data_IF_544284024085
#
_entry.id   IF_544284024085
#
_cell.length_a   1.000
_cell.length_b   1.000
_cell.length_c   1.000
_cell.angle_alpha   90.00
_cell.angle_beta   90.00
_cell.angle_gamma   90.00
#
_symmetry.space_group_name_H-M   'P 1'
#
loop_
_entity.id
_entity.type
_entity.pdbx_description
1 polymer ?
#
# COMPACT_ATOMS: atom_id res chain seq x y z
N UNK A 1 -7.38 -9.86 -12.31
CA UNK A 1 -9.26 -9.86 -12.07
C UNK A 1 -9.30 -8.52 -11.54
N UNK A 2 -10.69 -8.08 -11.89
CA UNK A 2 -10.99 -6.83 -11.06
C UNK A 2 -11.92 -6.98 -10.07
N UNK A 3 -11.54 -6.24 -8.80
CA UNK A 3 -12.50 -6.73 -7.45
C UNK A 3 -14.15 -6.36 -7.77
N UNK A 4 -14.65 -6.86 -8.62
CA UNK A 4 -15.90 -6.61 -9.13
C UNK A 4 -17.04 -6.15 -8.00
N UNK A 5 -16.95 -6.64 -6.69
CA UNK A 5 -17.46 -6.99 -5.64
C UNK A 5 -17.26 -5.25 -4.79
N UNK A 6 -16.43 -4.65 -4.69
CA UNK A 6 -15.59 -3.56 -4.17
C UNK A 6 -15.88 -2.48 -5.23
N UNK A 7 -16.31 -2.43 -6.49
CA UNK A 7 -16.29 -1.21 -7.13
C UNK A 7 -17.94 -0.93 -6.66
N UNK A 8 -17.72 1.06 -6.86
CA UNK A 8 -18.95 1.83 -6.28
C UNK A 8 -20.11 1.49 -7.36
N UNK A 9 -21.27 1.76 -7.10
CA UNK A 9 -22.36 1.50 -8.12
C UNK A 9 -22.02 2.82 -9.00
N UNK A 10 -21.51 3.94 -8.43
CA UNK A 10 -21.45 5.04 -9.56
C UNK A 10 -20.35 4.92 -10.69
N UNK A 11 -19.47 3.70 -10.87
CA UNK A 11 -18.41 3.36 -11.13
C UNK A 11 -18.97 3.24 -13.00
N UNK A 12 -18.04 4.79 -13.45
CA UNK A 12 -18.33 4.77 -14.61
C UNK A 12 -18.20 3.81 -15.54
N UNK A 13 -19.31 3.49 -16.43
CA UNK A 13 -18.66 2.11 -17.54
C UNK A 13 -19.48 2.74 -19.42
N UNK A 14 -18.50 1.80 -20.35
CA UNK A 14 -18.81 1.95 -21.77
C UNK A 14 -19.14 1.02 -22.15
N UNK A 15 -19.92 0.48 -23.20
CA UNK A 15 -20.42 -0.79 -23.52
C UNK A 15 -20.41 -0.36 -25.15
N UNK A 16 -19.55 -1.81 -25.63
CA UNK A 16 -19.67 -1.37 -27.22
C UNK A 16 -21.30 -1.62 -27.48
N UNK A 17 -21.80 -0.96 -28.29
CA UNK A 17 -22.85 -0.15 -29.14
C UNK A 17 -23.86 -1.89 -29.63
N UNK A 18 -22.57 -2.46 -30.40
CA UNK A 18 -22.94 -3.57 -31.30
C UNK A 18 -22.49 -4.99 -30.29
N UNK A 19 -23.77 -6.05 -30.34
CA UNK A 19 -23.88 -6.68 -29.35
C UNK A 19 -23.43 -8.33 -29.99
N UNK A 20 -22.24 -8.70 -29.90
CA UNK A 20 -21.40 -9.96 -30.12
C UNK A 20 -21.95 -11.02 -30.18
N UNK A 21 -23.33 -11.12 -28.95
CA UNK A 21 -23.88 -12.14 -28.51
C UNK A 21 -24.55 -12.46 -29.35
N UNK A 22 -24.93 -13.79 -29.82
CA UNK A 22 -25.60 -14.26 -30.65
C UNK A 22 -27.22 -14.27 -30.33
N UNK A 23 -28.22 -13.53 -31.46
CA UNK A 23 -29.50 -13.15 -31.23
C UNK A 23 -29.99 -14.68 -31.01
N UNK A 24 -31.27 -14.12 -29.84
CA UNK A 24 -32.28 -15.40 -30.00
C UNK A 24 -32.11 -15.87 -28.37
N UNK A 25 -30.55 -15.86 -27.54
CA UNK A 25 -29.90 -16.07 -26.68
C UNK A 25 -30.36 -15.60 -25.33
N UNK A 26 -30.78 -16.27 -24.26
CA UNK A 26 -30.87 -15.55 -22.78
C UNK A 26 -29.78 -14.31 -22.69
N UNK A 27 -28.20 -14.50 -23.11
CA UNK A 27 -27.40 -13.31 -22.61
C UNK A 27 -27.48 -12.31 -24.09
N UNK A 28 -28.35 -12.71 -25.19
CA UNK A 28 -28.34 -11.11 -25.62
C UNK A 28 -29.42 -10.21 -25.12
N UNK A 29 -30.81 -11.01 -24.94
CA UNK A 29 -31.88 -10.56 -24.33
C UNK A 29 -31.02 -9.66 -22.78
N UNK A 30 -30.36 -9.98 -22.06
CA UNK A 30 -29.64 -9.21 -21.02
C UNK A 30 -28.87 -8.55 -21.34
N UNK A 31 -27.68 -8.44 -22.08
CA UNK A 31 -27.02 -7.84 -22.54
C UNK A 31 -27.41 -5.87 -23.45
N UNK A 32 -28.54 -6.57 -24.38
CA UNK A 32 -29.71 -5.49 -24.77
C UNK A 32 -30.22 -4.21 -23.72
N UNK A 33 -30.68 -5.45 -22.28
CA UNK A 33 -31.08 -4.02 -21.17
C UNK A 33 -30.50 -3.38 -20.77
N UNK A 34 -28.72 -3.68 -20.62
CA UNK A 34 -28.19 -3.09 -19.98
C UNK A 34 -26.99 -2.37 -20.88
N UNK A 35 -26.75 -2.65 -22.06
CA UNK A 35 -25.72 -1.84 -22.76
C UNK A 35 -25.92 -0.44 -22.83
N UNK A 36 -26.93 -0.05 -22.70
CA UNK A 36 -27.34 1.53 -22.80
C UNK A 36 -27.23 2.67 -21.00
N UNK A 37 -26.79 1.38 -20.21
CA UNK A 37 -26.14 2.10 -18.95
C UNK A 37 -24.85 2.54 -18.86
N UNK A 38 -24.50 3.73 -17.93
CA UNK A 38 -23.50 4.29 -17.91
C UNK A 38 -22.71 4.06 -16.91
N UNK A 39 -23.33 3.12 -15.86
CA UNK A 39 -22.70 3.14 -14.33
C UNK A 39 -22.59 1.68 -13.94
N UNK A 40 -22.18 0.98 -13.35
CA UNK A 40 -22.72 -0.22 -12.74
C UNK A 40 -23.83 -0.19 -12.15
N UNK A 41 -23.75 0.71 -11.22
CA UNK A 41 -25.60 0.41 -10.22
C UNK A 41 -26.53 0.45 -11.10
N UNK A 42 -26.95 1.15 -12.46
CA UNK A 42 -27.84 1.12 -13.57
C UNK A 42 -28.02 -0.10 -14.05
N UNK A 43 -26.72 -0.71 -14.94
CA UNK A 43 -26.79 -1.83 -15.01
C UNK A 43 -27.11 -3.32 -14.13
N UNK A 44 -26.96 -2.94 -12.88
CA UNK A 44 -27.09 -4.29 -11.87
C UNK A 44 -28.75 -4.12 -11.64
N UNK A 45 -29.24 -2.89 -11.79
CA UNK A 45 -30.56 -2.70 -11.65
C UNK A 45 -31.16 -3.14 -12.98
N UNK A 46 -30.54 -2.92 -14.27
CA UNK A 46 -31.30 -3.81 -15.71
C UNK A 46 -30.88 -5.01 -15.42
N UNK A 47 -30.88 -5.52 -14.84
CA UNK A 47 -30.49 -7.15 -14.49
C UNK A 47 -28.88 -7.65 -15.03
N UNK A 48 -28.19 -7.08 -15.08
CA UNK A 48 -26.80 -7.40 -15.10
C UNK A 48 -26.69 -8.32 -13.93
N UNK A 49 -25.54 -9.29 -13.68
CA UNK A 49 -25.02 -10.06 -12.93
C UNK A 49 -23.97 -9.78 -13.07
N UNK A 50 -22.69 -9.72 -11.98
CA UNK A 50 -21.61 -9.87 -11.39
C UNK A 50 -20.57 -10.74 -12.44
N UNK A 51 -21.11 -12.10 -13.39
CA UNK A 51 -20.64 -12.95 -14.03
C UNK A 51 -20.76 -12.59 -15.41
N UNK A 52 -21.93 -11.83 -15.96
CA UNK A 52 -21.76 -11.11 -16.87
C UNK A 52 -20.80 -9.44 -17.24
N UNK A 53 -20.52 -9.13 -16.28
CA UNK A 53 -19.84 -7.58 -16.17
C UNK A 53 -18.36 -8.60 -16.65
N UNK A 54 -18.07 -9.24 -15.72
CA UNK A 54 -16.73 -10.16 -15.67
C UNK A 54 -16.51 -10.52 -16.96
N UNK A 55 -17.31 -11.26 -17.70
CA UNK A 55 -17.50 -11.76 -18.84
C UNK A 55 -17.10 -11.33 -19.70
N UNK A 56 -17.82 -9.32 -19.92
CA UNK A 56 -18.11 -8.64 -21.25
C UNK A 56 -16.62 -7.76 -20.77
N UNK A 57 -16.18 -7.88 -19.69
CA UNK A 57 -14.86 -6.63 -19.43
C UNK A 57 -13.84 -7.89 -20.10
N UNK A 58 -13.32 -9.23 -19.93
CA UNK A 58 -12.75 -9.85 -20.29
C UNK A 58 -12.72 -10.10 -21.80
N UNK A 59 -13.81 -9.72 -22.43
CA UNK A 59 -13.88 -9.74 -23.97
C UNK A 59 -13.77 -8.79 -25.09
N UNK A 60 -13.53 -7.16 -23.97
CA UNK A 60 -13.62 -5.99 -24.37
C UNK A 60 -14.75 -5.40 -24.60
N UNK A 61 -15.85 -6.04 -24.37
CA UNK A 61 -17.70 -5.66 -24.70
C UNK A 61 -17.62 -4.34 -23.82
N UNK A 62 -17.57 -4.65 -22.32
CA UNK A 62 -17.37 -3.59 -21.17
C UNK A 62 -16.11 -2.86 -21.00
N UNK A 63 -16.23 -1.40 -21.08
CA UNK A 63 -14.72 -0.89 -20.31
C UNK A 63 -15.58 0.11 -19.33
N UNK A 64 -14.30 0.01 -18.46
CA UNK A 64 -14.79 0.96 -17.28
C UNK A 64 -14.00 2.61 -17.39
N UNK A 65 -14.70 3.73 -17.80
CA UNK A 65 -14.44 4.61 -17.77
C UNK A 65 -13.89 5.76 -17.02
N UNK A 66 -12.78 5.18 -16.57
CA UNK A 66 -12.18 6.45 -15.16
C UNK A 66 -11.93 7.41 -15.63
N UNK A 67 -12.14 7.92 -17.07
CA UNK A 67 -12.54 9.31 -17.22
C UNK A 67 -13.64 10.28 -16.87
N UNK A 68 -14.30 9.93 -16.19
CA UNK A 68 -16.51 10.46 -16.31
C UNK A 68 -16.31 10.14 -14.93
N UNK A 69 -15.20 9.95 -13.86
CA UNK A 69 -15.94 10.17 -12.63
C UNK A 69 -16.39 11.27 -12.47
N UNK A 70 -17.66 11.36 -12.36
CA UNK A 70 -18.72 12.55 -12.39
C UNK A 70 -17.63 14.02 -10.88
N UNK A 71 -17.06 15.03 -11.46
CA UNK A 71 -16.43 15.87 -11.10
C UNK A 71 -17.44 17.04 -11.41
N UNK A 72 -17.79 18.01 -10.35
CA UNK A 72 -18.63 19.04 -10.31
C UNK A 72 -17.29 20.37 -11.05
N UNK A 73 -17.70 20.27 -12.40
CA UNK A 73 -17.35 21.44 -12.92
C UNK A 73 -15.94 21.51 -12.86
N UNK A 74 -15.68 20.68 -14.01
CA UNK A 74 -14.14 21.06 -14.23
C UNK A 74 -14.35 21.89 -15.49
N UNK A 75 -13.45 22.76 -15.15
CA UNK A 75 -12.82 24.04 -15.62
C UNK A 75 -11.96 23.69 -16.91
N UNK A 76 -11.17 24.54 -17.84
CA UNK A 76 -10.21 24.00 -18.71
C UNK A 76 -8.82 24.12 -17.48
N UNK A 77 -8.14 22.83 -17.45
CA UNK A 77 -7.40 22.69 -17.64
C UNK A 77 -6.81 22.61 -16.10
N UNK A 78 -7.59 22.50 -15.26
CA UNK A 78 -7.24 22.08 -13.66
C UNK A 78 -6.11 20.83 -13.26
N UNK A 79 -5.51 21.49 -12.53
CA UNK A 79 -3.80 21.13 -12.17
C UNK A 79 -4.49 19.41 -11.32
N UNK A 80 -5.70 19.23 -10.93
CA UNK A 80 -6.02 18.33 -10.12
C UNK A 80 -6.46 16.66 -10.50
N UNK A 81 -6.60 16.47 -11.62
CA UNK A 81 -6.57 14.94 -12.13
C UNK A 81 -5.34 13.86 -11.88
N UNK A 82 -4.44 14.98 -11.82
CA UNK A 82 -3.09 14.24 -11.28
C UNK A 82 -2.95 13.83 -9.81
N UNK A 83 -3.80 14.41 -8.98
CA UNK A 83 -3.58 14.27 -7.80
C UNK A 83 -4.32 13.25 -7.37
N UNK A 84 -5.13 13.08 -7.86
CA UNK A 84 -6.15 11.63 -7.60
C UNK A 84 -5.67 9.96 -7.85
N UNK A 85 -5.08 10.19 -8.99
CA UNK A 85 -4.18 9.49 -9.26
C UNK A 85 -2.69 8.70 -8.51
N UNK A 86 -2.12 10.33 -7.92
CA UNK A 86 -0.83 10.32 -6.78
C UNK A 86 -1.58 10.16 -5.73
N UNK A 87 -2.95 10.02 -5.61
CA UNK A 87 -3.39 9.80 -4.02
C UNK A 87 -3.45 7.91 -3.69
N UNK A 88 -3.28 7.60 -5.04
CA UNK A 88 -3.55 5.53 -4.81
C UNK A 88 -1.64 5.23 -5.04
N UNK A 89 -1.42 5.85 -5.22
CA UNK A 89 0.29 5.81 -4.84
C UNK A 89 0.22 5.34 -3.51
N UNK A 90 1.74 4.33 -3.32
CA UNK A 90 2.40 4.58 -2.01
C UNK A 90 3.81 5.15 -2.19
N UNK A 91 4.16 5.46 -0.83
CA UNK A 91 5.45 6.31 -1.30
C UNK A 91 6.68 5.91 -1.66
N UNK A 92 7.18 4.73 -1.84
CA UNK A 92 8.23 4.08 -2.85
C UNK A 92 7.60 4.53 -4.41
N UNK A 93 6.21 4.05 -4.67
CA UNK A 93 5.94 4.16 -6.26
C UNK A 93 6.02 5.53 -6.71
N UNK A 94 5.66 6.61 -5.73
CA UNK A 94 6.11 8.22 -5.46
C UNK A 94 7.02 8.70 -6.40
N UNK A 95 7.86 7.62 -5.18
CA UNK A 95 9.14 7.76 -5.60
C UNK A 95 10.31 7.88 -6.73
N UNK A 96 9.55 6.79 -7.68
CA UNK A 96 10.24 6.22 -8.94
C UNK A 96 9.20 7.30 -9.70
N UNK A 97 8.18 8.14 -9.59
CA UNK A 97 7.67 9.04 -10.17
C UNK A 97 8.81 10.86 -10.53
N UNK A 98 9.44 10.72 -9.44
CA UNK A 98 10.34 11.51 -9.54
C UNK A 98 11.45 11.87 -10.91
N UNK A 99 11.51 10.66 -11.58
CA UNK A 99 12.87 10.60 -12.59
C UNK A 99 11.91 11.07 -13.93
N UNK A 100 10.82 11.26 -14.06
CA UNK A 100 9.60 11.20 -15.00
C UNK A 100 9.63 12.86 -15.48
N UNK A 101 8.40 12.89 -16.37
CA UNK A 101 8.50 14.33 -16.41
C UNK A 101 7.98 15.72 -15.58
N UNK A 102 8.62 16.93 -15.38
CA UNK A 102 9.01 18.29 -14.56
C UNK A 102 7.77 18.09 -13.65
N UNK A 103 6.39 17.98 -14.59
CA UNK A 103 5.23 18.39 -13.91
C UNK A 103 4.38 16.88 -12.88
N UNK A 104 5.13 16.57 -13.43
CA UNK A 104 4.61 14.80 -12.65
C UNK A 104 5.43 14.94 -11.23
N UNK A 105 7.02 15.27 -12.25
CA UNK A 105 7.68 15.46 -10.03
C UNK A 105 7.34 16.23 -9.45
N UNK A 106 6.66 17.36 -10.02
CA UNK A 106 6.37 18.86 -8.92
C UNK A 106 5.00 18.04 -8.32
N UNK A 107 4.19 17.58 -8.92
CA UNK A 107 2.89 16.67 -8.57
C UNK A 107 3.10 15.71 -7.30
N UNK A 108 4.06 14.93 -7.88
CA UNK A 108 4.41 13.74 -6.97
C UNK A 108 5.36 14.49 -5.73
N UNK A 109 6.37 15.29 -5.76
CA UNK A 109 6.81 15.68 -4.59
C UNK A 109 5.40 16.61 -3.54
N UNK A 110 5.02 17.72 -4.34
CA UNK A 110 3.72 18.39 -3.20
C UNK A 110 2.94 17.45 -2.77
N UNK A 111 2.27 15.87 -3.30
CA UNK A 111 1.99 14.84 -2.45
C UNK A 111 2.62 13.93 -1.35
N UNK A 112 4.21 13.90 -1.86
CA UNK A 112 4.66 13.20 -0.67
C UNK A 112 4.96 14.59 0.13
N UNK A 113 5.29 15.46 0.02
CA UNK A 113 5.47 16.67 0.92
C UNK A 113 4.04 16.44 2.02
N UNK A 114 2.84 16.29 1.52
CA UNK A 114 1.65 16.20 2.33
C UNK A 114 1.29 15.09 3.18
N UNK A 115 2.09 14.11 2.99
CA UNK A 115 2.10 12.64 3.42
C UNK A 115 3.33 12.81 4.19
N UNK A 116 4.27 13.01 3.80
CA UNK A 116 6.00 12.79 5.04
C UNK A 116 5.30 14.16 5.50
N UNK A 117 4.72 15.31 6.06
CA UNK A 117 4.43 16.30 7.14
C UNK A 117 3.96 15.62 8.34
N UNK A 118 3.12 14.83 8.75
CA UNK A 118 2.60 14.54 9.59
C UNK A 118 2.96 12.33 9.69
N UNK A 119 3.68 12.24 9.73
CA UNK A 119 4.31 11.21 9.21
C UNK A 119 4.13 9.99 10.65
N UNK A 120 3.05 8.86 9.98
CA UNK A 120 3.44 7.91 11.15
C UNK A 120 3.39 6.21 10.69
N UNK A 121 4.25 5.76 11.31
CA UNK A 121 4.46 4.22 11.23
C UNK A 121 3.22 3.87 11.22
N UNK A 122 3.13 2.87 10.06
CA UNK A 122 2.04 1.88 10.53
C UNK A 122 2.38 0.41 9.48
N UNK A 123 3.95 0.05 9.86
CA UNK A 123 4.22 -1.51 9.28
C UNK A 123 4.91 -0.72 8.06
N UNK A 124 4.80 0.12 7.23
CA UNK A 124 4.24 0.15 5.97
C UNK A 124 5.89 0.04 5.15
N UNK A 125 7.17 -0.49 5.80
CA UNK A 125 8.37 -0.52 5.64
C UNK A 125 9.13 -2.35 5.75
N UNK A 126 7.66 -3.16 6.19
CA UNK A 126 7.51 -4.38 6.26
C UNK A 126 7.54 -5.11 4.45
N UNK A 127 8.54 -4.91 3.55
CA UNK A 127 8.10 -5.44 2.12
C UNK A 127 7.86 -7.20 1.91
N UNK A 128 7.21 -7.20 1.36
CA UNK A 128 7.30 -8.88 0.91
C UNK A 128 8.05 -8.92 -0.49
N UNK A 129 8.86 -9.64 0.23
CA UNK A 129 10.14 -10.13 -0.64
C UNK A 129 9.58 -11.16 -1.89
N UNK A 130 9.52 -10.97 -2.81
CA UNK A 130 8.96 -12.28 -3.54
C UNK A 130 10.15 -12.88 -4.27
N UNK A 131 10.42 -14.26 -3.95
CA UNK A 131 11.15 -14.93 -4.03
C UNK A 131 11.65 -15.28 -5.71
N UNK A 132 12.85 -15.95 -6.12
CA UNK A 132 12.56 -16.27 -7.57
C UNK A 132 11.42 -17.25 -8.10
N UNK A 133 10.81 -17.71 -7.07
CA UNK A 133 10.04 -18.63 -7.35
C UNK A 133 8.62 -18.03 -7.33
N UNK A 134 8.32 -16.81 -6.82
CA UNK A 134 7.17 -16.05 -7.11
C UNK A 134 6.72 -15.99 -5.70
N UNK A 135 7.01 -16.58 -4.30
CA UNK A 135 6.51 -16.86 -3.23
C UNK A 135 6.75 -15.38 -2.32
N UNK A 136 5.80 -14.88 -1.48
CA UNK A 136 6.17 -13.68 -1.29
C UNK A 136 6.68 -14.07 0.39
N UNK A 137 7.60 -13.87 0.68
CA UNK A 137 7.62 -13.99 2.35
C UNK A 137 8.08 -12.43 2.99
N UNK A 138 7.67 -12.70 4.66
CA UNK A 138 7.42 -11.21 4.79
C UNK A 138 8.53 -11.05 5.31
N UNK A 139 8.72 -9.41 5.11
CA UNK A 139 10.61 -8.83 5.71
C UNK A 139 10.86 -9.32 7.06
N UNK A 140 12.41 -9.87 7.21
CA UNK A 140 12.53 -9.83 8.38
C UNK A 140 12.79 -8.40 9.55
N UNK A 141 12.49 -8.34 10.91
CA UNK A 141 12.06 -6.89 11.35
C UNK A 141 13.39 -6.29 11.36
N UNK A 142 14.34 -7.22 11.21
CA UNK A 142 16.05 -6.44 10.75
C UNK A 142 15.90 -5.50 9.65
N UNK A 143 15.13 -6.13 8.69
CA UNK A 143 15.34 -5.63 7.32
C UNK A 143 14.30 -4.64 7.39
N UNK A 144 13.34 -4.38 7.64
CA UNK A 144 12.07 -3.17 8.08
C UNK A 144 12.47 -2.26 9.10
N UNK A 145 13.35 -2.39 9.85
CA UNK A 145 14.02 -1.42 10.71
C UNK A 145 15.03 -0.70 9.73
N UNK A 146 15.68 -1.35 9.06
CA UNK A 146 16.83 -0.81 7.95
C UNK A 146 16.64 0.33 7.13
N UNK A 147 15.23 -0.08 6.50
CA UNK A 147 14.22 0.25 5.42
C UNK A 147 13.93 1.59 6.16
N UNK A 148 13.60 1.48 7.42
CA UNK A 148 12.96 2.71 8.08
C UNK A 148 13.85 3.65 8.59
N UNK A 149 14.96 3.42 8.91
CA UNK A 149 15.97 4.01 8.87
C UNK A 149 16.83 5.01 7.94
N UNK A 150 17.22 4.15 6.58
CA UNK A 150 17.26 4.41 5.31
C UNK A 150 16.20 5.41 4.74
N UNK A 151 14.74 5.04 4.77
CA UNK A 151 13.86 6.06 4.72
C UNK A 151 13.78 6.94 5.17
N UNK A 152 13.86 7.60 6.44
CA UNK A 152 14.28 8.68 6.81
C UNK A 152 15.21 9.55 7.09
N UNK A 153 16.59 8.91 6.77
CA UNK A 153 17.90 9.60 6.03
C UNK A 153 17.81 10.52 4.37
N UNK A 154 16.74 9.77 3.85
CA UNK A 154 16.57 9.93 2.75
C UNK A 154 16.44 11.59 2.21
N UNK A 155 16.34 12.27 1.13
CA UNK A 155 15.85 13.30 0.61
C UNK A 155 14.95 14.42 1.05
N UNK A 156 13.71 12.65 1.88
CA UNK A 156 12.56 13.70 2.38
C UNK A 156 12.54 13.83 3.66
N UNK A 157 14.15 14.37 4.41
CA UNK A 157 13.88 14.74 5.70
C UNK A 157 13.82 16.16 5.98
N UNK A 158 13.59 16.75 5.07
CA UNK A 158 13.34 18.12 4.57
C UNK A 158 11.50 18.08 4.81
N UNK A 159 10.59 17.30 4.97
CA UNK A 159 9.76 17.15 4.40
C UNK A 159 8.81 16.93 6.12
N UNK A 160 9.47 16.36 6.79
CA UNK A 160 8.96 15.74 8.12
C UNK A 160 8.65 16.79 9.30
N UNK A 161 7.51 17.34 9.29
CA UNK A 161 7.00 18.20 10.86
C UNK A 161 6.76 17.99 12.09
N UNK A 162 6.34 16.25 12.01
CA UNK A 162 5.59 15.55 13.27
C UNK A 162 5.84 14.01 12.66
N UNK A 163 6.59 13.38 13.60
CA UNK A 163 6.82 12.36 13.41
C UNK A 163 6.50 11.44 14.22
N UNK A 164 5.68 10.52 14.14
CA UNK A 164 5.15 9.15 14.98
C UNK A 164 5.70 8.07 14.69
N UNK A 165 6.25 7.84 15.66
CA UNK A 165 7.41 6.15 15.78
C UNK A 165 6.99 4.94 16.72
N UNK A 166 5.75 5.90 17.18
CA UNK A 166 5.30 4.95 18.21
C UNK A 166 4.98 3.33 18.32
N UNK A 167 4.79 3.14 17.32
CA UNK A 167 4.79 1.11 16.28
C UNK A 167 5.98 1.26 15.86
N UNK A 168 6.71 1.80 15.70
CA UNK A 168 8.38 1.69 14.90
C UNK A 168 8.97 0.27 15.70
N UNK A 169 9.63 -0.62 15.12
CA UNK A 169 10.45 -1.66 15.31
C UNK A 169 11.51 -1.06 16.41
N UNK A 170 11.81 -1.71 17.68
CA UNK A 170 12.90 -1.54 18.57
C UNK A 170 13.85 -1.33 17.86
N UNK A 171 14.27 -2.18 16.86
CA UNK A 171 15.32 -2.55 16.62
C UNK A 171 16.21 -0.93 15.42
N UNK A 172 14.80 -0.69 14.92
CA UNK A 172 14.92 0.58 14.41
C UNK A 172 14.88 2.04 14.83
N UNK A 173 14.63 1.89 16.47
CA UNK A 173 15.18 2.93 17.21
C UNK A 173 16.15 2.62 17.98
N UNK A 174 17.10 1.85 18.24
CA UNK A 174 18.10 1.79 18.57
C UNK A 174 19.79 1.65 17.78
N UNK A 175 18.63 1.73 16.46
CA UNK A 175 19.89 2.23 15.25
C UNK A 175 20.67 3.41 15.27
N UNK A 176 21.62 3.78 15.51
CA UNK A 176 22.55 4.63 15.63
C UNK A 176 22.41 6.02 14.31
N UNK A 177 21.69 5.27 13.24
CA UNK A 177 21.44 6.11 12.81
C UNK A 177 19.92 7.02 12.28
N UNK A 178 19.54 6.63 13.47
CA UNK A 178 18.19 7.26 13.44
C UNK A 178 18.08 8.59 14.23
N UNK A 179 19.08 8.77 15.52
CA UNK A 179 19.35 9.59 15.86
C UNK A 179 19.86 10.77 14.96
N UNK A 180 20.83 10.91 14.14
CA UNK A 180 21.26 11.13 13.19
C UNK A 180 20.16 11.71 12.36
N UNK A 181 19.78 10.56 11.89
CA UNK A 181 18.47 11.34 10.83
C UNK A 181 17.68 12.46 11.49
N UNK A 182 16.93 12.34 12.93
CA UNK A 182 15.98 13.02 13.31
C UNK A 182 17.09 14.46 13.26
N UNK A 183 18.29 14.49 13.85
CA UNK A 183 18.91 15.81 14.17
C UNK A 183 19.09 16.77 12.59
N UNK A 184 19.18 15.88 11.31
CA UNK A 184 19.23 16.63 10.23
C UNK A 184 17.95 16.68 9.49
N UNK A 185 16.96 16.58 10.58
CA UNK A 185 15.14 17.22 9.95
C UNK A 185 14.79 18.52 10.59
N UNK A 186 15.01 19.77 9.39
CA UNK A 186 15.56 21.17 9.85
C UNK A 186 13.64 21.43 10.21
N UNK A 187 12.99 21.00 9.69
CA UNK A 187 11.46 21.25 9.64
C UNK A 187 10.76 20.56 11.24
N UNK A 188 11.33 19.96 11.59
CA UNK A 188 10.82 18.93 12.73
C UNK A 188 10.58 19.57 13.93
N UNK A 189 8.96 19.39 14.18
CA UNK A 189 8.37 20.06 15.43
C UNK A 189 8.22 18.78 16.41
N UNK A 190 8.05 18.18 16.15
CA UNK A 190 7.45 17.23 17.03
C UNK A 190 7.87 15.28 16.60
N UNK A 191 8.35 15.16 17.91
CA UNK A 191 8.86 13.38 17.48
C UNK A 191 8.17 12.62 18.64
N UNK A 192 7.28 11.82 18.32
CA UNK A 192 6.19 10.77 19.40
C UNK A 192 7.53 8.84 19.17
N UNK A 193 7.71 8.69 20.25
CA UNK A 193 8.45 7.40 20.94
C UNK A 193 7.86 6.21 21.53
N UNK A 194 7.64 4.88 21.19
CA UNK A 194 7.36 4.55 22.25
C UNK A 194 8.11 4.90 23.60
N UNK A 195 7.00 4.57 24.86
CA UNK A 195 8.05 4.92 26.29
C UNK A 195 8.42 3.65 26.82
N UNK A 196 8.17 2.46 26.25
CA UNK A 196 8.61 1.14 26.67
C UNK A 196 9.63 0.38 26.03
N UNK A 197 11.00 -0.99 25.75
CA UNK A 197 10.83 -1.68 25.07
C UNK A 197 12.67 -1.31 24.58
N UNK A 198 13.09 -0.05 25.46
CA UNK A 198 14.30 0.13 25.10
C UNK A 198 15.16 -0.32 26.09
N UNK A 199 16.44 -1.02 25.42
CA UNK A 199 17.30 -1.54 25.92
C UNK A 199 18.06 -0.72 26.79
N UNK A 200 18.26 0.49 26.38
CA UNK A 200 18.97 1.35 27.70
C UNK A 200 18.64 2.86 27.70
N UNK A 201 18.36 3.01 29.11
CA UNK A 201 17.97 4.96 29.45
C UNK A 201 18.92 5.62 28.62
N UNK A 202 20.53 5.26 27.89
CA UNK A 202 21.05 6.11 27.39
C UNK A 202 20.44 5.98 26.21
N UNK A 203 19.95 5.31 25.31
CA UNK A 203 19.35 5.09 24.02
C UNK A 203 18.51 6.43 23.87
N UNK A 204 17.55 6.03 24.48
CA UNK A 204 16.36 7.10 24.65
C UNK A 204 16.66 8.14 24.91
N UNK A 205 17.78 8.75 25.83
CA UNK A 205 18.00 9.87 26.29
C UNK A 205 18.85 10.81 25.08
N UNK A 206 19.30 10.38 24.02
CA UNK A 206 19.94 10.31 22.57
C UNK A 206 18.79 11.32 21.98
N UNK A 207 17.18 11.42 22.02
CA UNK A 207 16.25 11.89 21.31
C UNK A 207 15.89 13.26 22.44
N UNK A 208 16.05 12.88 23.65
CA UNK A 208 15.79 14.06 24.26
C UNK A 208 16.42 15.05 24.20
N UNK A 209 18.03 15.15 24.09
CA UNK A 209 18.93 16.55 23.58
C UNK A 209 18.48 17.18 22.22
N UNK A 210 17.20 17.24 21.75
CA UNK A 210 17.33 17.70 20.22
C UNK A 210 16.67 18.71 20.58
N UNK A 211 17.42 20.63 20.52
CA UNK A 211 17.00 21.60 20.47
C UNK A 211 15.93 22.05 19.86
N UNK A 212 14.35 22.47 19.84
CA UNK A 212 13.35 22.79 19.68
C UNK A 212 12.60 21.77 19.16
N UNK A 213 12.63 20.82 18.87
CA UNK A 213 11.46 19.43 19.12
C UNK A 213 11.56 18.65 20.54
N UNK A 214 9.96 18.81 20.32
CA UNK A 214 9.02 18.27 21.21
C UNK A 214 9.00 16.88 20.79
N UNK A 215 9.44 15.88 22.28
CA UNK A 215 9.94 14.90 22.17
C UNK A 215 8.79 14.73 23.04
N UNK A 216 7.46 13.36 22.81
CA UNK A 216 7.14 12.51 23.50
C UNK A 216 7.32 11.20 23.58
N UNK A 217 6.38 10.58 25.08
CA UNK A 217 7.12 9.01 25.30
C UNK A 217 5.93 8.48 25.19
N UNK A 218 5.24 7.80 24.45
CA UNK A 218 3.56 6.78 24.43
C UNK A 218 4.01 5.89 24.70
N UNK A 219 2.94 4.89 26.11
CA UNK A 219 2.58 3.85 26.23
C UNK A 219 2.40 3.55 24.57
N UNK A 220 2.58 2.31 24.79
CA UNK A 220 1.74 1.16 23.18
C UNK A 220 0.51 1.29 23.15
N UNK A 221 -0.61 1.69 22.31
CA UNK A 221 -1.32 1.64 21.93
C UNK A 221 -2.19 0.25 22.19
N UNK A 222 -2.92 0.21 23.43
CA UNK A 222 -3.48 -1.32 23.72
C UNK A 222 -4.87 -1.46 22.65
N UNK A 223 -4.16 -2.98 22.23
CA UNK A 223 -5.29 -3.16 21.24
C UNK A 223 -4.34 -3.72 19.99
N UNK A 224 -3.59 -3.36 19.45
CA UNK A 224 -2.44 -3.77 19.18
C UNK A 224 -1.62 -4.68 19.36
N UNK A 225 -2.42 -5.92 19.26
CA UNK A 225 -1.30 -7.30 19.74
C UNK A 225 0.25 -7.25 19.09
N UNK A 226 0.90 -6.98 20.00
CA UNK A 226 2.43 -6.52 19.41
C UNK A 226 2.58 -7.39 18.20
N UNK A 227 2.76 -7.92 17.06
CA UNK A 227 2.88 -8.97 15.76
C UNK A 227 4.52 -8.97 16.18
N UNK A 228 5.35 -8.74 17.24
CA UNK A 228 6.43 -8.91 17.66
C UNK A 228 6.22 -10.14 18.47
N UNK A 229 5.10 -10.73 19.15
CA UNK A 229 5.05 -11.96 19.45
C UNK A 229 4.40 -13.17 18.57
N UNK A 230 3.50 -12.84 17.66
CA UNK A 230 2.98 -13.91 16.76
C UNK A 230 3.93 -14.50 15.89
N UNK A 231 5.19 -14.17 15.55
CA UNK A 231 6.43 -14.37 14.42
C UNK A 231 7.49 -15.75 15.41
N UNK A 232 7.40 -15.95 16.39
CA UNK A 232 8.41 -16.63 17.39
C UNK A 232 7.23 -18.09 17.22
N UNK A 233 6.25 -18.19 17.36
CA UNK A 233 5.12 -19.10 17.66
C UNK A 233 4.62 -20.09 17.09
N UNK A 234 5.06 -19.83 14.99
CA UNK A 234 4.06 -20.25 14.04
C UNK A 234 5.01 -21.14 12.92
N UNK A 235 6.02 -21.40 14.37
CA UNK A 235 7.37 -22.76 13.34
C UNK A 235 7.48 -23.45 14.71
N UNK A 236 6.98 -23.99 15.29
CA UNK A 236 7.07 -25.49 15.91
C UNK A 236 5.53 -26.17 15.83
N UNK A 237 5.48 -26.99 14.19
CA UNK A 237 4.90 -28.04 14.03
C UNK A 237 5.64 -29.34 15.26
N UNK A 238 5.08 -30.24 15.66
CA UNK A 238 5.11 -31.16 16.24
C UNK A 238 6.15 -32.02 14.99
N UNK A 239 7.25 -32.28 15.31
CA UNK A 239 7.98 -33.20 14.94
C UNK A 239 6.84 -34.90 14.87
N UNK A 240 6.00 -34.78 14.13
CA UNK A 240 5.27 -36.65 14.32
C UNK A 240 4.69 -36.64 13.24
N UNK A 241 4.97 -37.07 11.87
CA UNK A 241 4.43 -37.95 11.39
C UNK A 241 5.53 -38.53 10.23
N UNK A 242 6.32 -39.63 10.80
CA UNK A 242 6.42 -40.62 9.92
C UNK A 242 6.01 -41.19 9.22
N UNK A 243 6.39 -40.95 7.88
CA UNK A 243 5.32 -41.67 6.80
C UNK A 243 6.11 -43.30 6.67
N UNK A 244 5.27 -44.59 6.72
CA UNK A 244 6.34 -45.52 5.95
C UNK A 244 6.01 -45.77 4.91
N UNK A 245 7.13 -45.82 4.19
CA UNK A 245 7.17 -46.40 3.24
C UNK A 245 8.22 -45.73 2.36
N UNK A 246 9.74 -46.47 2.62
CA UNK A 246 10.91 -45.95 1.66
C UNK A 246 10.73 -45.98 0.39
N UNK A 247 11.67 -45.20 -0.32
CA UNK A 247 11.74 -44.92 -1.66
C UNK A 247 12.84 -44.19 -2.11
N UNK A 248 14.28 -44.81 -1.90
CA UNK A 248 15.52 -44.17 -2.44
C UNK A 248 15.19 -44.07 -3.64
N UNK A 249 15.02 -42.50 -4.37
CA UNK A 249 15.74 -42.35 -5.85
C UNK A 249 16.88 -42.36 -6.21
N UNK A 250 17.68 -43.33 -6.87
CA UNK A 250 18.92 -42.94 -6.86
C UNK A 250 18.57 -41.72 -8.40
N UNK A 251 19.06 -40.73 -8.12
CA UNK A 251 20.19 -39.68 -9.28
C UNK A 251 20.77 -39.94 -9.85
N UNK A 252 21.42 -40.76 -10.75
CA UNK A 252 22.33 -41.25 -11.77
C UNK A 252 22.82 -39.64 -12.45
N UNK A 253 24.04 -39.63 -12.72
CA UNK A 253 24.12 -38.72 -13.91
C UNK A 253 23.79 -39.07 -15.24
N UNK A 254 23.16 -38.37 -16.00
CA UNK A 254 23.59 -38.05 -17.35
C UNK A 254 23.64 -36.56 -17.50
#
# INVERSE_FOLDING_TARGET
MLPWKQLPPDTPVLWTLDNPKQLGTTAYDKYEKYKSCTTLGAAWASGARLIDLNYDYKKGWLKMDFSVSASPNWGPCGVNGSREFFACLNIEELGKFLSASRQVADTATYELKQRCQHFEYKGQFAPTIRSARGRIHPSSLAEASRRLVLFLRSRLRTFFESLNLQEAPIQALQDPGLPMAVKSMPALKKLVLPKEGWESSSKKRCFTRQPGIEVEFLAPRRGLKSFALQFCDVWLLPEETRWPNGGQAELRYL
#
